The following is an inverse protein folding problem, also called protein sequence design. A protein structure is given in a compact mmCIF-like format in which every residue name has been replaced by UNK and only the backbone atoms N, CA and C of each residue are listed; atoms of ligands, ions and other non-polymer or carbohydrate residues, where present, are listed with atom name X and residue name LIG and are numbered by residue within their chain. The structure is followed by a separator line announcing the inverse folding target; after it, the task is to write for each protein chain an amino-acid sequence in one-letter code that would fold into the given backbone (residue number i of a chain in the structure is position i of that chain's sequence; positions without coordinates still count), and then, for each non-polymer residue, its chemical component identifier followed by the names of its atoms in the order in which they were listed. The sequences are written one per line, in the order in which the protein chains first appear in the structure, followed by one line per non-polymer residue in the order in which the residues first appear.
data_IF_316321938899
#
_entry.id   IF_316321938899
#
_cell.length_a   1.000
_cell.length_b   1.000
_cell.length_c   1.000
_cell.angle_alpha   90.00
_cell.angle_beta   90.00
_cell.angle_gamma   90.00
#
_symmetry.space_group_name_H-M   'P 1'
#
loop_
_entity.id
_entity.type
_entity.pdbx_description
1 polymer ?
#
# COMPACT_ATOMS: atom_id res chain seq x y z
N UNK A 1 -21.65 71.44 14.86
CA UNK A 1 -22.22 69.80 15.29
C UNK A 1 -22.95 69.01 14.16
N UNK A 2 -22.29 67.61 14.56
CA UNK A 2 -22.89 65.82 14.27
C UNK A 2 -22.51 65.35 12.93
N UNK A 3 -21.46 65.01 12.68
CA UNK A 3 -21.45 63.82 13.28
C UNK A 3 -21.95 63.10 11.37
N UNK A 4 -21.06 62.57 10.90
CA UNK A 4 -21.03 61.22 9.91
C UNK A 4 -19.73 60.97 9.07
N UNK A 5 -18.86 60.17 10.00
CA UNK A 5 -17.98 59.27 8.99
C UNK A 5 -18.61 57.99 8.39
N UNK A 6 -18.86 58.13 6.98
CA UNK A 6 -19.05 56.94 6.15
C UNK A 6 -17.89 56.44 5.43
N UNK A 7 -17.27 55.70 6.33
CA UNK A 7 -15.81 54.83 5.67
C UNK A 7 -16.93 53.22 4.83
N UNK A 8 -16.70 53.39 4.01
CA UNK A 8 -16.95 52.05 3.59
C UNK A 8 -16.35 51.71 2.03
N UNK A 9 -15.19 51.47 2.25
CA UNK A 9 -14.51 50.71 1.07
C UNK A 9 -14.94 49.26 0.77
N UNK A 10 -15.43 49.04 -0.70
CA UNK A 10 -15.66 47.87 -0.87
C UNK A 10 -14.76 46.81 -0.53
N UNK A 11 -14.30 46.33 0.80
CA UNK A 11 -13.61 45.17 0.44
C UNK A 11 -13.82 43.66 0.02
N UNK A 12 -12.97 43.54 -0.73
CA UNK A 12 -13.10 41.73 -1.64
C UNK A 12 -12.74 41.05 -0.47
N UNK A 13 -14.05 40.52 -0.59
CA UNK A 13 -13.66 38.90 0.23
C UNK A 13 -13.55 37.84 -0.24
N UNK A 14 -12.01 37.86 -0.10
CA UNK A 14 -10.98 36.64 -0.63
C UNK A 14 -11.47 35.71 0.44
N UNK A 15 -12.51 34.55 0.07
CA UNK A 15 -12.76 33.72 0.98
C UNK A 15 -11.25 32.72 0.83
N UNK A 16 -10.56 32.89 1.74
CA UNK A 16 -9.72 31.64 1.78
C UNK A 16 -9.77 30.74 2.64
N UNK A 17 -10.57 29.74 2.40
CA UNK A 17 -11.41 28.75 2.98
C UNK A 17 -9.75 27.67 3.92
N UNK A 18 -9.39 27.69 4.89
CA UNK A 18 -8.70 27.13 5.29
C UNK A 18 -9.27 25.78 4.93
N UNK A 19 -8.66 24.50 4.36
CA UNK A 19 -9.21 23.00 3.93
C UNK A 19 -8.81 22.47 5.44
N UNK A 20 -10.26 22.45 6.46
CA UNK A 20 -10.18 21.35 7.43
C UNK A 20 -9.40 20.02 6.92
N UNK A 21 -9.02 18.93 7.92
CA UNK A 21 -8.51 17.83 7.20
C UNK A 21 -9.90 17.27 7.02
N UNK A 22 -10.26 16.74 5.68
CA UNK A 22 -11.79 15.94 5.32
C UNK A 22 -10.91 14.71 5.45
N UNK A 23 -11.69 13.90 6.07
CA UNK A 23 -11.78 12.82 6.70
C UNK A 23 -11.45 11.70 5.51
N UNK A 24 -10.45 10.95 5.25
CA UNK A 24 -9.95 10.09 4.11
C UNK A 24 -11.81 9.32 4.14
N UNK A 25 -11.58 9.28 2.75
CA UNK A 25 -13.30 8.53 2.29
C UNK A 25 -13.32 7.31 2.55
N UNK A 26 -12.06 6.45 2.33
CA UNK A 26 -12.08 5.01 3.09
C UNK A 26 -12.05 4.61 4.56
N UNK A 27 -11.31 5.89 5.07
CA UNK A 27 -11.33 5.82 6.19
C UNK A 27 -12.90 6.44 7.36
N UNK A 28 -13.62 7.31 6.25
CA UNK A 28 -14.88 7.24 7.38
C UNK A 28 -15.64 5.79 6.44
N UNK A 29 -15.78 5.49 5.36
CA UNK A 29 -16.06 4.05 5.26
C UNK A 29 -16.19 3.13 6.21
N UNK A 30 -14.74 2.71 6.73
CA UNK A 30 -14.30 2.15 7.85
C UNK A 30 -14.98 1.85 9.24
N UNK A 31 -15.08 3.42 9.49
CA UNK A 31 -15.77 3.33 11.14
C UNK A 31 -17.25 3.58 11.07
N UNK A 32 -17.85 3.92 9.79
CA UNK A 32 -19.27 3.68 9.55
C UNK A 32 -19.89 2.43 9.15
N UNK A 33 -19.57 1.88 8.21
CA UNK A 33 -19.87 0.94 7.88
C UNK A 33 -19.16 -0.40 8.23
N UNK A 34 -17.72 -0.15 7.92
CA UNK A 34 -17.14 -1.85 7.97
C UNK A 34 -17.02 -1.97 9.22
N UNK A 35 -16.79 -1.41 10.15
CA UNK A 35 -16.73 -1.90 11.74
C UNK A 35 -18.36 -2.41 12.28
N UNK A 36 -18.92 -1.96 11.57
CA UNK A 36 -20.23 -2.60 12.09
C UNK A 36 -20.54 -4.06 11.38
N UNK A 37 -19.99 -4.05 9.93
CA UNK A 37 -20.31 -5.01 9.30
C UNK A 37 -19.44 -6.28 9.15
N UNK A 38 -17.92 -5.80 10.12
CA UNK A 38 -16.95 -6.81 10.75
C UNK A 38 -17.61 -7.41 12.28
N UNK A 39 -18.14 -6.80 13.08
CA UNK A 39 -19.11 -6.82 14.06
C UNK A 39 -20.19 -8.15 14.18
N UNK A 40 -20.96 -8.02 13.01
CA UNK A 40 -21.77 -8.60 13.19
C UNK A 40 -21.66 -9.66 12.45
N UNK A 41 -20.42 -10.18 11.83
CA UNK A 41 -20.01 -11.13 11.04
C UNK A 41 -18.96 -12.26 12.39
N UNK A 42 -18.30 -11.45 12.94
CA UNK A 42 -17.69 -11.89 14.34
C UNK A 42 -18.38 -12.25 15.49
N UNK A 43 -19.02 -11.18 16.18
CA UNK A 43 -19.27 -11.29 17.24
C UNK A 43 -19.11 -11.16 17.93
N UNK A 44 -18.08 -9.58 18.21
CA UNK A 44 -16.80 -9.65 18.57
C UNK A 44 -17.40 -9.63 20.18
N UNK A 45 -17.09 -9.54 21.34
CA UNK A 45 -17.41 -9.15 22.66
C UNK A 45 -16.72 -7.44 22.83
N UNK A 46 -15.94 -7.32 22.32
CA UNK A 46 -15.40 -5.92 22.75
C UNK A 46 -15.18 -5.50 21.27
N UNK A 47 -16.02 -3.97 21.18
CA UNK A 47 -15.56 -3.08 19.89
C UNK A 47 -13.97 -3.17 19.83
N UNK A 48 -13.17 -2.98 20.35
CA UNK A 48 -12.06 -2.52 20.38
C UNK A 48 -11.27 -4.12 19.91
N UNK A 49 -11.69 -4.93 19.60
CA UNK A 49 -11.01 -6.21 18.99
C UNK A 49 -11.22 -6.30 17.68
N UNK A 50 -12.02 -5.11 16.82
CA UNK A 50 -12.25 -5.12 15.66
C UNK A 50 -11.07 -4.76 14.98
N UNK A 51 -11.18 -5.59 14.06
CA UNK A 51 -9.55 -5.61 12.93
C UNK A 51 -9.20 -4.75 12.61
N UNK A 52 -8.02 -3.87 12.36
CA UNK A 52 -8.25 -2.63 11.76
C UNK A 52 -6.80 -2.41 11.14
N UNK A 53 -6.57 -1.27 10.12
CA UNK A 53 -5.59 -1.45 9.18
C UNK A 53 -4.41 -0.79 10.03
N UNK A 54 -3.13 -1.37 10.24
CA UNK A 54 -2.42 -0.36 11.54
C UNK A 54 -1.09 0.52 10.33
N UNK A 55 -0.76 -0.38 9.25
CA UNK A 55 0.61 0.70 8.62
C UNK A 55 0.44 -0.23 7.44
N UNK A 56 0.70 0.40 6.12
CA UNK A 56 1.10 -0.04 4.89
C UNK A 56 2.30 -0.02 4.82
N UNK A 57 3.29 -0.51 4.44
CA UNK A 57 4.52 -0.54 4.20
C UNK A 57 4.63 -1.17 2.33
N UNK A 58 5.29 -0.15 1.60
CA UNK A 58 5.93 -0.21 0.06
C UNK A 58 6.81 -0.70 -0.17
N UNK A 59 7.34 -1.52 -0.49
CA UNK A 59 8.99 -2.11 -0.85
C UNK A 59 9.41 -2.22 -2.03
N UNK A 60 10.65 -1.40 -2.63
CA UNK A 60 10.88 -1.94 -3.72
C UNK A 60 12.79 -2.50 -3.33
N UNK A 61 12.59 -3.64 -3.89
CA UNK A 61 13.91 -4.36 -4.14
C UNK A 61 14.80 -4.09 -5.40
N UNK A 62 15.74 -3.59 -5.16
CA UNK A 62 16.47 -2.49 -6.71
C UNK A 62 17.89 -3.44 -6.99
N UNK A 63 17.94 -4.99 -6.71
CA UNK A 63 19.25 -5.81 -6.87
C UNK A 63 20.31 -5.22 -7.72
N UNK A 64 19.68 -4.62 -8.88
CA UNK A 64 20.91 -3.65 -10.05
C UNK A 64 21.61 -2.76 -9.45
N UNK A 65 20.82 -1.58 -7.74
CA UNK A 65 21.56 -1.05 -6.77
C UNK A 65 23.01 -0.72 -6.63
N UNK A 66 23.06 -2.51 -6.54
CA UNK A 66 24.58 -2.28 -6.12
C UNK A 66 25.37 -2.12 -7.05
N UNK A 67 25.49 -1.66 -8.37
CA UNK A 67 25.98 -1.81 -9.44
C UNK A 67 25.88 -0.20 -9.76
N UNK A 68 24.81 0.31 -9.75
CA UNK A 68 24.51 1.47 -10.23
C UNK A 68 23.31 2.71 -9.42
N UNK A 69 24.25 3.29 -8.48
CA UNK A 69 23.39 4.16 -7.76
C UNK A 69 22.57 4.93 -8.39
N UNK A 70 22.22 5.56 -9.47
CA UNK A 70 21.41 6.14 -10.13
C UNK A 70 19.76 5.67 -10.47
N UNK A 71 20.10 4.19 -10.37
CA UNK A 71 19.09 3.30 -10.19
C UNK A 71 18.20 3.55 -8.76
N UNK A 72 18.93 3.40 -8.10
CA UNK A 72 18.72 4.04 -7.00
C UNK A 72 18.04 5.27 -6.36
N UNK A 73 18.28 6.13 -7.11
CA UNK A 73 17.97 7.47 -6.95
C UNK A 73 16.38 7.53 -8.15
N UNK A 74 16.41 7.09 -9.22
CA UNK A 74 15.36 6.63 -9.46
C UNK A 74 13.95 5.78 -8.74
N UNK A 75 14.33 4.99 -8.29
CA UNK A 75 13.37 4.08 -7.44
C UNK A 75 13.07 5.07 -6.58
N UNK A 76 13.91 5.92 -5.60
CA UNK A 76 13.40 6.59 -4.54
C UNK A 76 12.41 8.13 -5.43
N UNK A 77 12.79 8.95 -6.59
CA UNK A 77 11.83 9.62 -7.31
C UNK A 77 10.52 8.60 -7.64
N UNK A 78 10.33 7.42 -7.56
CA UNK A 78 9.01 6.52 -8.07
C UNK A 78 8.10 6.90 -6.90
N UNK A 79 8.91 6.00 -5.81
CA UNK A 79 8.09 6.22 -4.70
C UNK A 79 7.59 7.07 -4.02
N UNK A 80 8.84 8.42 -4.01
CA UNK A 80 8.10 9.68 -3.52
C UNK A 80 7.09 10.18 -4.43
N UNK A 81 6.68 10.39 -5.84
CA UNK A 81 5.89 10.41 -6.30
C UNK A 81 4.46 9.58 -5.68
N UNK A 82 4.75 8.43 -6.00
CA UNK A 82 3.27 7.43 -5.68
C UNK A 82 3.07 7.62 -4.18
N UNK A 83 4.07 7.71 -2.95
CA UNK A 83 3.52 7.81 -2.05
C UNK A 83 3.28 9.10 -0.89
N UNK A 84 4.01 10.14 -1.81
CA UNK A 84 3.71 11.34 -1.37
C UNK A 84 5.21 11.60 -0.36
N UNK A 85 5.93 10.68 0.21
CA UNK A 85 6.77 10.22 1.17
C UNK A 85 8.04 9.96 0.21
N UNK A 86 9.04 10.61 0.95
CA UNK A 86 10.57 10.17 1.00
C UNK A 86 10.71 9.05 1.25
N UNK A 87 11.01 8.13 0.74
CA UNK A 87 11.46 6.59 1.31
C UNK A 87 12.91 6.34 1.48
N UNK A 88 12.68 6.03 2.80
CA UNK A 88 14.07 5.41 3.54
C UNK A 88 14.52 4.29 2.60
N UNK A 89 15.95 4.70 2.12
CA UNK A 89 17.34 3.97 1.58
C UNK A 89 17.54 2.36 2.21
N UNK A 90 17.38 1.26 1.74
CA UNK A 90 17.87 -0.12 3.18
C UNK A 90 19.01 -0.18 2.63
N UNK A 91 20.22 -0.64 3.48
CA UNK A 91 21.52 -1.13 3.56
C UNK A 91 21.47 -2.41 3.62
N UNK A 92 22.21 -3.04 2.85
CA UNK A 92 23.10 -4.93 3.12
C UNK A 92 23.55 -5.17 4.49
N UNK A 93 22.98 -5.79 5.40
CA UNK A 93 23.13 -6.40 6.48
C UNK A 93 23.86 -7.40 6.70
N UNK A 94 24.15 -7.85 5.57
CA UNK A 94 25.04 -8.61 5.54
C UNK A 94 26.21 -8.81 3.53
N UNK A 95 27.21 -9.39 4.00
CA UNK A 95 28.12 -9.61 2.37
C UNK A 95 27.77 -10.94 1.53
N UNK A 96 27.36 -10.94 0.53
CA UNK A 96 26.82 -12.11 0.08
C UNK A 96 27.65 -11.98 -1.81
N UNK A 97 28.93 -12.65 -1.96
CA UNK A 97 29.22 -12.91 -3.30
C UNK A 97 28.11 -13.16 -4.39
N UNK A 98 27.61 -14.08 -4.16
CA UNK A 98 26.69 -14.53 -5.53
C UNK A 98 26.07 -13.16 -5.92
N UNK A 99 25.44 -12.23 -5.14
CA UNK A 99 24.79 -11.32 -5.10
C UNK A 99 25.26 -9.97 -5.90
N UNK A 100 27.08 -10.29 -5.75
CA UNK A 100 28.37 -8.88 -5.81
C UNK A 100 27.92 -7.94 -4.24
N UNK A 101 27.30 -8.35 -3.66
CA UNK A 101 26.79 -7.42 -2.61
C UNK A 101 27.79 -7.58 -0.99
N UNK A 102 28.19 -6.30 -0.69
CA UNK A 102 28.91 -5.53 0.21
C UNK A 102 27.77 -5.11 1.23
N UNK A 103 28.60 -5.57 2.86
CA UNK A 103 27.55 -4.87 3.98
C UNK A 103 27.55 -3.20 3.84
N UNK A 104 26.67 -2.92 3.97
CA UNK A 104 26.70 -0.86 4.21
C UNK A 104 25.77 -0.48 2.49
N UNK A 105 25.98 -1.82 1.55
CA UNK A 105 25.65 -0.73 0.07
C UNK A 105 23.84 -0.84 -0.25
N UNK A 106 23.54 0.02 -0.59
CA UNK A 106 22.55 0.56 -0.78
C UNK A 106 21.76 -0.57 -2.07
N UNK A 107 21.00 -1.02 -1.39
CA UNK A 107 20.17 -2.06 -2.10
C UNK A 107 18.36 -1.79 -2.75
N UNK A 108 17.76 -0.89 -1.76
CA UNK A 108 16.17 -1.00 -1.97
C UNK A 108 15.41 0.27 -1.40
N UNK A 109 14.61 0.05 -1.49
CA UNK A 109 14.04 1.81 -0.70
C UNK A 109 12.59 1.17 -0.12
N UNK A 110 11.80 1.98 0.66
CA UNK A 110 11.07 1.37 1.41
C UNK A 110 10.45 2.49 1.84
N UNK A 111 9.26 2.51 1.72
CA UNK A 111 8.20 3.40 2.80
C UNK A 111 7.17 3.11 3.57
N UNK A 112 6.92 3.25 4.89
CA UNK A 112 5.82 3.17 5.73
C UNK A 112 4.68 4.26 5.97
N UNK A 113 3.66 3.99 5.09
CA UNK A 113 2.19 5.16 5.67
C UNK A 113 1.63 4.53 6.74
N UNK A 114 1.25 5.51 7.58
CA UNK A 114 0.34 5.41 8.74
C UNK A 114 -0.57 6.73 8.66
N UNK A 115 -1.70 6.68 9.12
CA UNK A 115 -2.67 7.59 10.03
C UNK A 115 -3.34 7.90 8.01
N UNK A 116 -3.50 9.14 7.83
CA UNK A 116 -4.69 9.64 6.20
C UNK A 116 -4.12 8.88 5.50
N UNK A 117 -2.49 9.34 5.22
CA UNK A 117 -1.81 9.01 4.06
C UNK A 117 -1.91 7.89 3.85
N UNK A 118 -1.98 6.32 4.75
CA UNK A 118 -1.98 5.29 4.53
C UNK A 118 -3.68 5.14 4.18
N UNK A 119 -4.77 5.65 4.66
CA UNK A 119 -6.01 5.80 3.81
C UNK A 119 -5.87 6.47 2.38
N UNK A 120 -5.58 7.38 2.21
CA UNK A 120 -5.34 7.65 1.19
C UNK A 120 -4.66 7.00 -0.56
N UNK A 121 -3.68 6.30 0.03
CA UNK A 121 -2.89 5.45 -0.74
C UNK A 121 -3.34 4.34 -0.99
N UNK A 122 -4.25 3.76 0.00
CA UNK A 122 -5.11 2.62 -0.36
C UNK A 122 -5.96 2.76 -1.36
N UNK A 123 -6.50 4.10 -0.84
CA UNK A 123 -7.98 4.36 -1.83
C UNK A 123 -7.64 4.52 -3.34
N UNK A 124 -6.27 5.26 -3.78
CA UNK A 124 -5.36 5.56 -5.05
C UNK A 124 -5.08 4.23 -5.47
N UNK A 125 -4.43 2.75 -4.69
CA UNK A 125 -4.47 1.98 -5.12
C UNK A 125 -5.57 0.91 -5.97
N UNK A 126 -6.62 0.97 -4.75
CA UNK A 126 -7.71 0.13 -5.24
C UNK A 126 -8.30 0.77 -6.56
N UNK A 127 -8.88 2.48 -6.27
CA UNK A 127 -9.74 2.87 -7.49
C UNK A 127 -8.81 3.01 -8.48
N UNK A 128 -7.71 3.51 -8.49
CA UNK A 128 -7.06 4.25 -9.75
C UNK A 128 -5.96 2.84 -10.09
N UNK A 129 -5.04 2.15 -9.27
CA UNK A 129 -4.29 1.49 -10.17
C UNK A 129 -4.06 0.37 -10.41
N UNK A 130 -4.80 -0.80 -9.17
CA UNK A 130 -5.48 -1.85 -9.69
C UNK A 130 -6.40 -2.31 -11.52
N UNK A 131 -7.40 -1.21 -11.36
CA UNK A 131 -8.18 -1.59 -12.37
C UNK A 131 -6.62 -1.53 -13.73
N UNK A 132 -6.36 -0.63 -13.50
CA UNK A 132 -5.11 -0.08 -15.07
C UNK A 132 -4.31 -1.50 -14.89
N UNK A 133 -4.02 -2.27 -14.44
CA UNK A 133 -3.17 -3.56 -14.44
C UNK A 133 -3.39 -4.46 -15.75
N UNK A 134 -2.31 -4.39 -16.05
CA UNK A 134 -2.94 -5.28 -17.83
C UNK A 134 -3.14 -6.85 -17.10
N UNK A 135 -4.31 -7.26 -17.84
CA UNK A 135 -4.59 -7.92 -17.73
C UNK A 135 -4.98 -8.76 -15.75
N UNK A 136 -5.92 -8.09 -15.66
CA UNK A 136 -5.88 -8.33 -13.92
C UNK A 136 -6.76 -8.93 -14.17
N UNK A 137 -6.66 -10.21 -12.93
CA UNK A 137 -7.30 -11.37 -12.99
C UNK A 137 -8.16 -11.64 -11.57
N UNK A 138 -7.67 -10.16 -10.71
CA UNK A 138 -7.70 -9.95 -9.24
C UNK A 138 -6.58 -10.59 -8.36
N UNK A 139 -6.43 -10.34 -6.91
CA UNK A 139 -5.36 -10.41 -6.19
C UNK A 139 -5.49 -12.06 -5.53
N UNK A 140 -4.36 -12.54 -5.56
CA UNK A 140 -4.83 -14.07 -4.94
C UNK A 140 -5.01 -13.92 -2.95
N UNK A 141 -6.30 -14.39 -2.97
CA UNK A 141 -6.72 -14.66 -1.44
C UNK A 141 -5.98 -15.29 -0.66
N UNK A 142 -4.78 -15.86 -1.03
CA UNK A 142 -4.08 -17.20 -0.14
C UNK A 142 -2.59 -16.23 -0.03
N UNK A 143 -2.50 -15.12 -0.26
CA UNK A 143 -1.33 -14.65 0.45
C UNK A 143 -1.16 -13.70 1.70
N UNK A 144 -1.78 -14.40 2.91
CA UNK A 144 -1.78 -13.82 4.27
C UNK A 144 -0.93 -14.83 4.69
N UNK A 145 0.12 -14.07 5.88
CA UNK A 145 0.77 -14.79 6.75
C UNK A 145 0.52 -15.57 7.95
N UNK A 146 -0.58 -16.14 8.09
CA UNK A 146 -1.02 -16.43 9.12
C UNK A 146 -1.95 -15.74 10.20
N UNK A 147 -1.38 -14.74 10.10
CA UNK A 147 -2.08 -13.31 11.36
C UNK A 147 -2.62 -12.60 10.84
N UNK A 148 -2.92 -12.99 9.60
CA UNK A 148 -3.53 -11.46 8.79
C UNK A 148 -3.08 -10.75 8.47
N UNK A 149 -1.94 -10.18 8.12
CA UNK A 149 -1.59 -9.50 7.37
C UNK A 149 -1.27 -9.97 6.06
N UNK A 150 -1.37 -8.98 4.73
CA UNK A 150 -1.36 -9.25 3.68
C UNK A 150 -0.02 -8.40 2.52
N UNK A 151 0.28 -9.92 2.03
CA UNK A 151 1.38 -9.04 1.19
C UNK A 151 0.83 -9.37 -0.28
N UNK A 152 1.24 -8.30 -1.37
CA UNK A 152 1.48 -8.50 -2.66
C UNK A 152 2.10 -8.33 -3.70
N UNK A 153 3.16 -8.32 -4.38
CA UNK A 153 3.83 -8.06 -5.59
C UNK A 153 2.76 -7.00 -6.50
N UNK A 154 3.51 -6.06 -7.20
CA UNK A 154 3.46 -5.25 -8.48
C UNK A 154 4.70 -5.67 -9.52
N UNK A 155 4.34 -5.81 -10.26
CA UNK A 155 5.36 -6.02 -11.64
C UNK A 155 5.90 -4.91 -12.20
N UNK A 156 5.33 -4.01 -11.91
CA UNK A 156 5.44 -2.76 -12.99
C UNK A 156 4.90 -1.22 -11.99
N UNK A 157 5.93 -0.34 -12.00
CA UNK A 157 5.35 0.98 -11.41
C UNK A 157 4.35 2.09 -12.28
N UNK A 158 3.99 1.19 -13.51
CA UNK A 158 3.38 2.20 -14.48
C UNK A 158 2.03 2.36 -14.57
N UNK A 159 1.36 1.79 -13.65
CA UNK A 159 -0.14 1.31 -13.04
C UNK A 159 -0.30 2.76 -12.16
N UNK A 160 0.65 3.33 -11.62
CA UNK A 160 0.58 4.80 -10.95
C UNK A 160 0.45 6.00 -12.54
N UNK A 161 -1.00 6.88 -11.74
CA UNK A 161 -1.13 8.21 -12.32
C UNK A 161 -0.10 9.16 -12.29
N UNK A 162 0.74 9.25 -10.97
CA UNK A 162 1.88 9.74 -10.74
C UNK A 162 3.08 9.90 -11.67
N UNK A 163 3.40 8.63 -11.88
CA UNK A 163 4.30 8.05 -12.65
C UNK A 163 4.07 8.99 -14.23
N UNK A 164 5.06 8.84 -15.17
CA UNK A 164 4.95 9.74 -16.07
C UNK A 164 5.95 8.64 -17.18
N UNK A 165 5.41 7.75 -17.84
CA UNK A 165 6.07 6.58 -18.59
C UNK A 165 7.01 7.13 -19.79
N UNK A 166 7.35 8.21 -19.74
CA UNK A 166 8.04 8.69 -20.90
C UNK A 166 9.46 8.56 -20.03
N UNK A 167 9.23 9.14 -18.49
CA UNK A 167 10.57 9.43 -17.82
C UNK A 167 11.21 8.19 -17.56
N UNK A 168 10.38 6.95 -17.30
CA UNK A 168 10.81 5.47 -16.39
C UNK A 168 12.12 5.18 -17.47
N UNK A 169 13.24 4.98 -16.86
CA UNK A 169 14.86 4.54 -17.21
C UNK A 169 13.90 2.69 -17.24
N UNK A 170 13.90 2.23 -16.41
CA UNK A 170 13.43 0.36 -16.13
C UNK A 170 12.05 0.20 -15.41
N UNK A 171 11.42 -0.65 -16.13
CA UNK A 171 10.17 -0.82 -15.32
C UNK A 171 10.96 -2.52 -14.06
N UNK A 172 10.03 -1.77 -12.67
CA UNK A 172 10.71 -2.29 -11.44
C UNK A 172 9.10 -2.41 -10.80
N UNK A 173 9.53 -3.67 -9.89
CA UNK A 173 8.17 -4.29 -9.38
C UNK A 173 8.46 -3.56 -7.80
N UNK A 174 7.02 -3.39 -7.49
CA UNK A 174 7.09 -3.33 -5.71
C UNK A 174 6.22 -4.43 -4.78
N UNK A 175 6.90 -4.26 -3.65
CA UNK A 175 5.97 -5.17 -2.85
C UNK A 175 5.24 -4.33 -1.85
N UNK A 176 3.72 -4.94 -1.61
CA UNK A 176 2.70 -3.83 -0.95
C UNK A 176 2.46 -4.53 0.57
N UNK A 177 2.73 -4.61 1.03
CA UNK A 177 2.33 -4.95 2.53
C UNK A 177 1.40 -4.21 3.37
N UNK A 178 -0.27 -4.77 3.72
CA UNK A 178 -1.06 -4.51 4.68
C UNK A 178 -0.65 -5.28 6.10
N UNK A 179 -0.60 -4.07 6.77
CA UNK A 179 -0.38 -4.87 8.28
C UNK A 179 -1.64 -4.80 9.15
N UNK A 180 -2.25 -5.68 9.30
CA UNK A 180 -3.89 -5.78 10.12
C UNK A 180 -3.41 -5.57 11.65
N UNK A 181 -4.43 -5.33 12.84
CA UNK A 181 -4.91 -5.52 14.00
C UNK A 181 -5.49 -7.25 13.90
N UNK A 182 -5.63 -8.07 13.15
CA UNK A 182 -6.26 -9.09 12.89
C UNK A 182 -5.25 -9.79 13.39
N UNK A 183 -6.13 -11.08 14.02
CA UNK A 183 -5.29 -12.64 14.74
C UNK A 183 -5.44 -13.31 13.67
N UNK A 184 -6.19 -13.31 12.86
CA UNK A 184 -6.60 -14.46 12.08
C UNK A 184 -6.41 -14.22 10.46
N UNK A 185 -6.14 -15.10 9.47
CA UNK A 185 -6.15 -14.87 8.04
C UNK A 185 -7.63 -14.80 8.00
N UNK A 186 -8.80 -15.23 8.51
CA UNK A 186 -9.95 -15.22 7.95
C UNK A 186 -10.39 -13.61 8.69
N UNK A 187 -10.42 -13.06 9.27
CA UNK A 187 -10.37 -11.51 10.01
C UNK A 187 -9.80 -11.09 8.97
N UNK A 188 -8.68 -10.91 8.82
CA UNK A 188 -8.09 -9.99 7.55
C UNK A 188 -8.06 -10.38 6.13
N UNK A 189 -9.17 -10.99 5.98
CA UNK A 189 -9.34 -11.07 4.54
C UNK A 189 -11.06 -11.07 4.69
N UNK A 190 -11.75 -10.88 5.70
CA UNK A 190 -13.22 -10.33 5.52
C UNK A 190 -12.68 -8.63 5.74
N UNK A 191 -11.56 -8.18 6.84
CA UNK A 191 -11.52 -6.87 6.70
C UNK A 191 -10.81 -6.25 5.36
N UNK A 192 -10.15 -6.79 4.28
CA UNK A 192 -10.15 -6.60 3.29
C UNK A 192 -10.97 -6.52 2.20
N UNK A 193 -11.88 -7.39 1.93
CA UNK A 193 -13.04 -8.07 1.51
C UNK A 193 -14.20 -6.61 1.39
N UNK A 194 -13.87 -6.28 2.59
CA UNK A 194 -15.50 -4.88 2.83
C UNK A 194 -14.63 -3.84 2.80
N UNK A 195 -13.26 -3.71 2.59
CA UNK A 195 -12.80 -2.72 1.71
C UNK A 195 -12.77 -2.69 0.53
N UNK A 196 -13.26 -3.59 -0.22
CA UNK A 196 -13.34 -3.69 -1.36
C UNK A 196 -12.44 -4.06 -2.56
N UNK A 197 -11.32 -4.74 -1.80
CA UNK A 197 -10.47 -5.87 -2.54
C UNK A 197 -10.89 -6.68 -3.21
N UNK A 198 -10.24 -6.35 -4.97
CA UNK A 198 -10.77 -7.22 -5.88
C UNK A 198 -10.30 -8.82 -5.62
N UNK A 199 -10.39 -9.58 -4.92
CA UNK A 199 -10.07 -11.07 -4.84
C UNK A 199 -10.66 -11.72 -5.50
N UNK A 200 -9.43 -12.99 -6.65
CA UNK A 200 -9.78 -13.77 -7.58
C UNK A 200 -10.94 -14.68 -6.54
N UNK A 201 -12.17 -15.23 -7.64
CA UNK A 201 -12.74 -16.44 -6.70
C UNK A 201 -11.89 -17.79 -6.50
N UNK A 202 -12.65 -18.32 -5.46
CA UNK A 202 -12.17 -19.45 -4.71
C UNK A 202 -11.48 -20.63 -5.72
N UNK A 203 -12.15 -20.85 -6.67
CA UNK A 203 -11.88 -21.92 -7.95
C UNK A 203 -10.49 -22.03 -8.09
N UNK A 204 -9.81 -20.63 -7.89
CA UNK A 204 -8.71 -20.35 -8.92
C UNK A 204 -7.70 -20.53 -8.08
N UNK A 205 -7.47 -20.57 -6.85
CA UNK A 205 -6.41 -20.59 -5.74
C UNK A 205 -5.80 -21.98 -6.44
N UNK A 206 -4.48 -21.69 -6.98
CA UNK A 206 -3.70 -23.23 -6.71
C UNK A 206 -4.04 -23.75 -5.50
N UNK A 207 -4.40 -24.24 -5.33
CA UNK A 207 -4.28 -25.58 -4.34
C UNK A 207 -2.58 -25.97 -4.50
N UNK A 208 -1.63 -25.96 -3.63
CA UNK A 208 -0.69 -26.52 -3.65
C UNK A 208 -0.97 -28.41 -4.18
N UNK A 209 -0.64 -28.72 -5.24
CA UNK A 209 -0.83 -29.68 -6.13
C UNK A 209 -0.07 -30.46 -5.37
N UNK A 210 -0.55 -32.13 -5.05
CA UNK A 210 0.26 -32.70 -4.39
C UNK A 210 1.29 -33.54 -5.14
N UNK A 211 1.57 -32.91 -6.35
CA UNK A 211 2.54 -33.12 -7.46
C UNK A 211 3.86 -32.37 -6.95
N UNK A 212 4.07 -31.36 -5.88
CA UNK A 212 4.73 -30.44 -5.15
C UNK A 212 5.44 -31.17 -4.33
N UNK A 213 5.22 -32.57 -3.74
CA UNK A 213 6.01 -33.16 -2.30
C UNK A 213 6.02 -34.89 -2.89
N UNK A 214 5.97 -34.75 -4.22
CA UNK A 214 6.69 -36.13 -4.50
C UNK A 214 8.22 -35.65 -5.09
N UNK A 215 8.58 -35.00 -5.29
CA UNK A 215 10.05 -34.64 -6.26
C UNK A 215 10.88 -34.41 -4.60
N UNK A 216 10.76 -34.28 -3.81
CA UNK A 216 11.51 -34.09 -2.53
C UNK A 216 11.76 -35.40 -1.65
N UNK A 217 11.30 -36.57 -2.31
CA UNK A 217 11.09 -37.73 -1.33
C UNK A 217 11.97 -38.86 -2.05
N UNK A 218 13.16 -38.64 -2.89
CA UNK A 218 13.88 -39.68 -3.24
C UNK A 218 15.09 -39.25 -3.47
N UNK A 219 15.89 -39.17 -2.47
CA UNK A 219 17.75 -39.66 -2.82
C UNK A 219 18.23 -40.02 -1.17
N UNK A 220 17.57 -41.32 -1.22
CA UNK A 220 19.17 -42.06 -0.51
C UNK A 220 19.76 -42.52 -1.60
#
# INVERSE_FOLDING_TARGET
MARKNADAGLAVAEVAQATAPEMPRLKKKYREEIVKALHDEFNYDNPMLIPGLTKIVVNMGVGDAANDRKILDGAVKDLTAITGQKPQTTKARKSIAQFHLREGQAIGCHVTLRGDRMWEFADRLLSLALPRIRDFRGLNSNQFDGHGNYTFGLTEQVMFLEIDQDKIDRVRGMDITFVTTARNNEEGRALLKHLRFPFKAPDDAKVPSARDFRRNGNRK
#
